data_IF_038623161434
#
_entry.id   IF_038623161434
#
_cell.length_a   1.000
_cell.length_b   1.000
_cell.length_c   1.000
_cell.angle_alpha   90.00
_cell.angle_beta   90.00
_cell.angle_gamma   90.00
#
_symmetry.space_group_name_H-M   'P 1'
#
loop_
_entity.id
_entity.type
_entity.pdbx_description
1 polymer ?
#
# COMPACT_ATOMS: atom_id res chain seq x y z
N UNK A 1 19.31 -12.29 5.34
CA UNK A 1 19.39 -12.92 4.29
C UNK A 1 18.62 -14.13 4.30
N UNK A 2 17.32 -13.80 3.79
CA UNK A 2 16.44 -15.55 3.70
C UNK A 2 17.29 -16.33 2.21
N UNK A 3 17.46 -17.53 2.90
CA UNK A 3 18.23 -18.70 2.05
C UNK A 3 17.06 -19.37 1.86
N UNK A 4 16.78 -20.23 0.81
CA UNK A 4 16.92 -20.04 -0.05
C UNK A 4 16.08 -18.92 -0.56
N UNK A 5 16.48 -18.25 -2.39
CA UNK A 5 15.64 -17.12 -3.19
C UNK A 5 14.29 -17.58 -3.38
N UNK A 6 13.90 -18.93 -3.47
CA UNK A 6 12.52 -19.68 -3.39
C UNK A 6 12.20 -20.38 -1.89
N UNK A 7 12.18 -19.10 -1.93
CA UNK A 7 11.57 -19.57 0.03
C UNK A 7 10.63 -19.11 0.27
N UNK A 8 9.97 -18.32 0.05
CA UNK A 8 8.82 -17.63 -0.21
C UNK A 8 7.71 -18.54 -0.98
N UNK A 9 8.24 -18.87 -2.17
CA UNK A 9 7.38 -20.27 -2.70
C UNK A 9 7.53 -21.23 -2.22
N UNK A 10 8.39 -21.67 -1.24
CA UNK A 10 8.57 -23.10 -0.18
C UNK A 10 7.64 -22.97 0.77
N UNK A 11 6.96 -22.13 1.23
CA UNK A 11 6.41 -21.97 2.15
C UNK A 11 4.94 -21.76 2.07
N UNK A 12 4.90 -21.33 0.56
CA UNK A 12 3.06 -21.20 0.40
C UNK A 12 3.01 -19.88 0.27
N UNK A 13 3.50 -18.83 0.57
CA UNK A 13 3.52 -17.43 0.82
C UNK A 13 2.93 -16.73 -0.38
N UNK A 14 3.40 -16.91 -1.12
CA UNK A 14 3.25 -16.13 -2.72
C UNK A 14 1.58 -16.31 -2.67
N UNK A 15 1.18 -17.51 -2.64
CA UNK A 15 -0.45 -17.35 -2.22
C UNK A 15 -0.92 -15.94 -1.77
N UNK A 16 -0.89 -16.29 -0.63
CA UNK A 16 -1.02 -15.34 0.29
C UNK A 16 -1.06 -13.75 0.15
N UNK A 17 0.40 -13.70 -0.45
CA UNK A 17 0.82 -12.10 -1.17
C UNK A 17 0.22 -11.40 -2.22
N UNK A 18 -0.42 -12.93 -3.42
CA UNK A 18 -1.13 -12.37 -4.45
C UNK A 18 -2.84 -12.08 -4.09
N UNK A 19 -2.95 -13.34 -2.79
CA UNK A 19 -4.54 -12.66 -1.86
C UNK A 19 -4.72 -11.46 -1.31
N UNK A 20 -3.42 -10.95 -0.85
CA UNK A 20 -3.41 -9.58 -0.13
C UNK A 20 -3.41 -8.73 -1.35
N UNK A 21 -2.87 -8.56 -2.65
CA UNK A 21 -2.68 -7.55 -3.67
C UNK A 21 -4.17 -7.68 -4.07
N UNK A 22 -4.63 -8.70 -4.92
CA UNK A 22 -6.11 -8.68 -5.11
C UNK A 22 -6.87 -7.24 -4.47
N UNK A 23 -6.98 -7.86 -3.32
CA UNK A 23 -7.55 -7.00 -1.85
C UNK A 23 -7.22 -5.48 -1.54
N UNK A 24 -6.01 -5.44 -2.31
CA UNK A 24 -5.35 -3.53 -2.29
C UNK A 24 -6.77 -3.13 -2.96
N UNK A 25 -7.03 -1.72 -2.26
CA UNK A 25 -8.02 -0.54 -3.00
C UNK A 25 -7.24 0.37 -3.60
N UNK A 26 -5.98 0.43 -3.64
CA UNK A 26 -4.95 1.20 -4.60
C UNK A 26 -3.56 0.80 -5.38
N UNK A 27 -3.19 1.43 -6.53
CA UNK A 27 -2.19 0.88 -7.21
C UNK A 27 -1.23 1.04 -5.91
N UNK A 28 -1.10 1.84 -5.00
CA UNK A 28 0.61 2.21 -4.45
C UNK A 28 -0.05 0.90 -2.66
N UNK A 29 -0.99 0.48 -2.72
CA UNK A 29 -1.49 -0.67 -1.56
C UNK A 29 -0.52 -2.10 -2.45
N UNK A 30 -0.90 -2.03 -3.44
CA UNK A 30 -0.20 -3.49 -4.30
C UNK A 30 1.49 -2.97 -4.73
N UNK A 31 1.98 -1.90 -4.63
CA UNK A 31 3.45 -1.49 -4.88
C UNK A 31 3.86 -2.14 -3.47
N UNK A 32 3.18 -1.57 -1.90
CA UNK A 32 3.79 -1.89 -1.13
C UNK A 32 3.94 -3.71 -0.70
N UNK A 33 2.73 -3.94 -1.60
CA UNK A 33 2.56 -5.75 -1.26
C UNK A 33 3.51 -6.41 -1.76
N UNK A 34 3.89 -5.86 -2.74
CA UNK A 34 5.45 -6.25 -3.59
C UNK A 34 6.01 -6.05 -3.18
N UNK A 35 6.54 -4.45 -2.44
CA UNK A 35 7.91 -4.35 -1.78
C UNK A 35 8.14 -5.00 -0.24
N UNK A 36 6.89 -6.02 -0.22
CA UNK A 36 7.23 -6.53 1.43
C UNK A 36 8.54 -7.57 1.47
N UNK A 37 8.95 -7.81 2.16
CA UNK A 37 10.27 -8.34 3.03
C UNK A 37 9.96 -8.63 4.19
N UNK A 38 10.83 -10.23 4.18
CA UNK A 38 10.97 -10.85 5.81
C UNK A 38 11.48 -10.33 6.67
N UNK A 39 11.06 -9.75 7.64
CA UNK A 39 12.13 -9.40 8.83
C UNK A 39 12.30 -10.15 9.84
N UNK A 40 13.56 -10.23 10.23
CA UNK A 40 14.05 -10.90 11.90
C UNK A 40 14.55 -10.05 12.65
N UNK A 41 13.97 -8.88 12.63
CA UNK A 41 13.94 -8.11 13.85
C UNK A 41 12.44 -8.42 14.35
N UNK A 42 12.56 -8.79 15.62
CA UNK A 42 11.05 -9.39 16.07
C UNK A 42 10.38 -7.62 16.69
N UNK A 43 10.99 -6.65 17.14
CA UNK A 43 10.90 -5.53 17.88
C UNK A 43 9.92 -4.69 16.38
N UNK A 44 10.72 -4.74 14.67
CA UNK A 44 9.50 -4.36 14.04
C UNK A 44 8.38 -5.32 13.86
N UNK A 45 8.69 -6.37 13.79
CA UNK A 45 8.04 -7.41 13.21
C UNK A 45 6.36 -7.44 14.65
N UNK A 46 6.17 -7.13 15.87
CA UNK A 46 5.23 -7.31 17.29
C UNK A 46 5.15 -5.57 16.74
N UNK A 47 5.24 -4.58 16.41
CA UNK A 47 4.84 -3.38 15.44
C UNK A 47 4.08 -3.07 14.62
N UNK A 48 4.07 -4.12 13.75
CA UNK A 48 3.69 -4.39 12.33
C UNK A 48 2.22 -5.29 12.90
N UNK A 49 2.54 -6.50 13.29
CA UNK A 49 1.52 -6.59 13.80
C UNK A 49 0.50 -6.00 14.70
N UNK A 50 1.34 -5.16 15.79
CA UNK A 50 0.16 -4.32 16.58
C UNK A 50 -0.51 -3.39 15.69
N UNK A 51 -0.08 -2.64 14.61
CA UNK A 51 -0.68 -1.55 13.71
C UNK A 51 -1.51 -2.38 12.78
N UNK A 52 -1.47 -4.00 12.40
CA UNK A 52 -2.21 -4.26 11.72
C UNK A 52 -3.26 -4.97 12.33
N UNK A 53 -3.29 -5.37 13.68
CA UNK A 53 -4.43 -5.35 14.83
C UNK A 53 -5.08 -4.11 15.14
N UNK A 54 -4.80 -3.44 15.45
CA UNK A 54 -5.59 -2.24 15.44
C UNK A 54 -6.28 -1.40 14.34
N UNK A 55 -5.67 -1.43 13.35
CA UNK A 55 -6.52 -1.04 12.19
C UNK A 55 -7.51 -2.32 11.87
N UNK A 56 -7.49 -3.56 12.16
CA UNK A 56 -8.38 -4.28 11.77
C UNK A 56 -9.37 -4.40 13.32
N UNK A 57 -9.34 -3.69 14.10
CA UNK A 57 -10.29 -3.74 14.94
C UNK A 57 -11.03 -2.20 14.58
N UNK A 58 -10.07 -1.56 14.42
CA UNK A 58 -10.88 -0.05 14.03
C UNK A 58 -11.95 -0.24 13.29
N UNK A 59 -11.46 -1.12 12.06
CA UNK A 59 -12.77 -1.55 10.47
C UNK A 59 -13.74 -2.13 11.28
N UNK A 60 -13.35 -2.93 12.19
CA UNK A 60 -14.90 -3.64 12.53
C UNK A 60 -15.65 -2.79 13.65
N UNK A 61 -15.20 -2.09 13.95
CA UNK A 61 -16.05 -0.99 14.91
C UNK A 61 -16.35 0.06 14.36
N UNK A 62 -15.96 0.39 12.97
CA UNK A 62 -16.33 1.70 11.97
C UNK A 62 -15.99 1.08 11.05
N UNK A 63 -17.58 0.55 10.10
CA UNK A 63 -17.56 0.23 9.49
C UNK A 63 -17.53 1.14 7.20
N UNK A 64 -17.81 2.74 8.09
CA UNK A 64 -17.65 3.23 7.41
C UNK A 64 -16.09 4.40 7.29
N UNK A 65 -15.50 3.86 7.64
CA UNK A 65 -13.69 4.09 7.93
C UNK A 65 -13.44 4.68 6.59
N UNK A 66 -12.82 6.12 6.50
CA UNK A 66 -12.55 6.33 4.82
C UNK A 66 -11.09 5.49 4.52
N UNK A 67 -11.07 4.53 4.13
CA UNK A 67 -9.91 3.75 3.49
C UNK A 67 -9.78 4.52 1.63
N UNK A 68 -11.19 5.16 1.12
CA UNK A 68 -10.99 5.38 0.00
C UNK A 68 -10.03 6.73 -0.22
N UNK A 69 -9.71 6.65 -1.46
CA UNK A 69 -9.04 8.22 -2.00
C UNK A 69 -7.70 8.01 -2.23
N UNK A 70 -6.99 7.24 -2.15
CA UNK A 70 -5.90 7.04 -2.33
C UNK A 70 -5.07 6.70 -3.39
N UNK A 71 -5.11 7.60 -4.34
CA UNK A 71 -4.63 8.13 -6.22
C UNK A 71 -2.78 7.51 -5.89
N UNK A 72 -2.88 6.80 -6.90
CA UNK A 72 -1.02 7.16 -6.95
C UNK A 72 -0.55 8.70 -8.28
N UNK A 73 -0.43 8.93 -7.69
CA UNK A 73 -0.03 10.74 -8.02
C UNK A 73 1.87 10.68 -8.20
N UNK A 74 2.65 9.53 -8.02
CA UNK A 74 4.02 9.63 -7.98
C UNK A 74 4.20 10.34 -9.68
N UNK A 75 3.38 9.36 -10.24
CA UNK A 75 3.89 10.33 -12.28
C UNK A 75 3.36 11.01 -12.19
N UNK A 76 1.99 11.56 -12.11
CA UNK A 76 1.46 12.78 -12.17
C UNK A 76 2.22 14.04 -11.56
N UNK A 77 2.68 13.81 -10.26
CA UNK A 77 3.82 14.63 -9.80
C UNK A 77 5.11 14.96 -10.40
N UNK A 78 5.39 13.50 -11.25
CA UNK A 78 7.08 13.50 -11.67
C UNK A 78 7.04 14.58 -13.24
N UNK A 79 5.42 14.57 -13.67
CA UNK A 79 5.36 15.34 -14.87
C UNK A 79 5.16 16.62 -14.58
N UNK A 80 4.14 17.27 -13.34
CA UNK A 80 4.44 18.78 -12.82
C UNK A 80 5.24 19.67 -12.82
N UNK A 81 6.82 18.53 -12.09
CA UNK A 81 7.79 19.46 -12.03
C UNK A 81 8.41 19.97 -13.38
N UNK A 82 8.11 19.52 -14.31
CA UNK A 82 8.87 20.11 -15.49
C UNK A 82 8.28 21.41 -16.02
N UNK A 83 9.14 22.02 -16.65
CA UNK A 83 8.82 23.54 -16.67
C UNK A 83 7.96 23.17 -18.18
N UNK A 84 7.19 24.46 -17.78
CA UNK A 84 5.50 23.96 -19.02
C UNK A 84 5.18 22.82 -19.21
N UNK A 85 4.80 21.73 -18.11
CA UNK A 85 3.67 21.06 -18.14
C UNK A 85 2.88 21.34 -16.95
N UNK A 86 1.44 20.90 -17.35
CA UNK A 86 -0.06 21.21 -16.18
C UNK A 86 -0.24 19.66 -16.06
N UNK A 87 -1.08 19.09 -14.77
CA UNK A 87 -1.70 18.53 -14.72
C UNK A 87 -2.94 18.68 -15.35
N UNK A 88 -3.48 17.36 -15.36
CA UNK A 88 -5.16 17.20 -16.11
C UNK A 88 -6.29 17.39 -15.25
N UNK A 89 -7.04 17.99 -15.75
CA UNK A 89 -8.20 18.47 -14.65
C UNK A 89 -8.56 17.13 -13.57
N UNK A 90 -8.52 15.94 -14.05
CA UNK A 90 -8.66 15.05 -13.51
C UNK A 90 -7.93 13.99 -12.27
N UNK A 91 -6.61 14.31 -12.87
CA UNK A 91 -5.10 14.02 -12.09
C UNK A 91 -5.59 15.29 -11.10
N UNK A 92 -5.52 16.48 -11.00
CA UNK A 92 -5.82 17.62 -10.06
C UNK A 92 -6.61 17.39 -9.02
N UNK A 93 -8.29 17.04 -9.25
CA UNK A 93 -9.14 16.09 -8.51
C UNK A 93 -8.78 15.26 -7.82
N UNK A 94 -7.99 14.13 -8.30
CA UNK A 94 -7.66 13.40 -7.93
C UNK A 94 -6.99 13.62 -6.11
N UNK A 95 -6.03 13.98 -7.19
CA UNK A 95 -5.00 14.50 -5.88
C UNK A 95 -5.48 15.69 -4.81
N UNK A 96 -6.70 16.32 -5.19
CA UNK A 96 -7.29 17.30 -3.93
C UNK A 96 -8.24 16.15 -3.58
N UNK A 97 -8.55 14.92 -3.79
CA UNK A 97 -9.46 13.96 -2.96
C UNK A 97 -8.40 13.60 -2.11
N UNK A 98 -7.44 13.31 -2.67
CA UNK A 98 -6.06 12.23 -1.67
C UNK A 98 -5.47 13.56 -0.04
N UNK A 99 -6.01 14.99 -0.50
CA UNK A 99 -5.39 15.80 0.36
C UNK A 99 -6.59 16.18 1.29
N UNK A 100 -7.74 16.20 0.81
CA UNK A 100 -9.44 15.70 1.62
C UNK A 100 -9.09 15.20 2.53
N UNK A 101 -8.71 14.04 2.35
CA UNK A 101 -8.55 12.50 3.48
C UNK A 101 -7.77 12.71 4.60
#
# INVERSE_FOLDING_TARGET
>A
MIYPDNFEDKIGFTDIRNMLRERCLSTLGKSQVDAMEFSSDYALVNELHDQTRELAALLKENPDFPLGNIYDLRECLKRARIANTHLEEEEFFNLRQSLDT
#
